data_IF_473730961528
#
_entry.id   IF_473730961528
#
_cell.length_a   1.000
_cell.length_b   1.000
_cell.length_c   1.000
_cell.angle_alpha   90.00
_cell.angle_beta   90.00
_cell.angle_gamma   90.00
#
_symmetry.space_group_name_H-M   'P 1'
#
loop_
_entity.id
_entity.type
_entity.pdbx_description
1 polymer ?
#
# COMPACT_ATOMS: atom_id res chain seq x y z
N UNK A 1 -11.97 7.39 28.96
CA UNK A 1 -10.68 6.23 28.38
C UNK A 1 -11.11 6.21 26.62
N UNK A 2 -9.96 6.71 25.87
CA UNK A 2 -10.23 5.94 24.45
C UNK A 2 -10.94 4.79 24.19
N UNK A 3 -11.45 4.68 23.21
CA UNK A 3 -11.80 3.16 22.78
C UNK A 3 -10.18 2.41 22.36
N UNK A 4 -10.20 1.57 22.63
CA UNK A 4 -8.99 0.71 22.16
C UNK A 4 -9.48 -0.45 21.19
N UNK A 5 -8.71 -0.02 19.97
CA UNK A 5 -8.87 -1.11 19.37
C UNK A 5 -7.79 -2.13 18.92
N UNK A 6 -8.08 -3.14 18.52
CA UNK A 6 -6.53 -3.82 18.25
C UNK A 6 -5.88 -4.26 16.64
N UNK A 7 -5.43 -4.08 16.25
CA UNK A 7 -5.34 -3.51 14.74
C UNK A 7 -3.79 -4.74 14.49
N UNK A 8 -4.20 -5.82 13.69
CA UNK A 8 -2.94 -6.97 13.08
C UNK A 8 -2.77 -6.57 11.16
N UNK A 9 -1.43 -6.43 10.93
CA UNK A 9 -1.57 -6.49 9.46
C UNK A 9 -0.24 -5.59 9.62
N UNK A 10 0.18 -4.79 10.03
CA UNK A 10 2.02 -4.16 10.24
C UNK A 10 3.00 -4.95 10.42
N UNK A 11 3.91 -4.52 9.25
CA UNK A 11 4.80 -5.29 9.16
C UNK A 11 6.12 -4.39 9.85
N UNK A 12 7.42 -4.78 9.09
CA UNK A 12 8.46 -4.31 10.03
C UNK A 12 8.89 -3.47 9.24
N UNK A 13 8.52 -3.63 7.65
CA UNK A 13 8.73 -2.59 6.69
C UNK A 13 7.60 -1.75 5.93
N UNK A 14 8.17 -0.39 6.51
CA UNK A 14 6.55 0.64 5.45
C UNK A 14 6.30 -0.03 3.76
N UNK A 15 5.27 -0.28 3.87
CA UNK A 15 4.95 -0.92 2.71
C UNK A 15 3.29 0.07 2.74
N UNK A 16 2.57 -0.38 1.36
CA UNK A 16 1.34 0.35 1.12
C UNK A 16 -0.03 0.26 3.16
N UNK A 17 0.29 -1.02 3.40
CA UNK A 17 -0.94 -1.49 4.22
C UNK A 17 -0.32 -0.34 5.55
N UNK A 18 0.82 -0.46 5.94
CA UNK A 18 1.76 0.24 7.12
C UNK A 18 1.24 1.54 6.87
N UNK A 19 1.79 2.39 5.72
CA UNK A 19 1.10 3.71 5.55
C UNK A 19 -0.36 4.12 5.36
N UNK A 20 -1.01 3.11 5.22
CA UNK A 20 -2.60 2.94 5.19
C UNK A 20 -3.19 3.45 6.91
N UNK A 21 -2.30 2.13 7.53
CA UNK A 21 -2.87 1.93 9.09
C UNK A 21 -2.12 3.55 9.75
N UNK A 22 -1.14 4.17 9.49
CA UNK A 22 -0.39 5.29 10.20
C UNK A 22 -1.31 6.26 10.06
N UNK A 23 -1.68 6.41 9.01
CA UNK A 23 -2.73 6.76 8.50
C UNK A 23 -4.08 7.04 8.89
N UNK A 24 -3.86 5.97 9.26
CA UNK A 24 -5.51 5.89 9.90
C UNK A 24 -5.80 6.49 11.33
N UNK A 25 -4.41 5.95 11.92
CA UNK A 25 -4.18 5.97 12.92
C UNK A 25 -3.96 7.88 13.64
N UNK A 26 -3.43 8.90 12.40
CA UNK A 26 -3.42 10.12 12.57
C UNK A 26 -4.43 10.62 12.46
N UNK A 27 -5.42 10.43 12.25
CA UNK A 27 -6.70 10.78 11.26
C UNK A 27 -7.92 10.49 12.69
N UNK A 28 -7.84 9.53 13.53
CA UNK A 28 -8.21 9.50 14.80
C UNK A 28 -8.15 10.74 15.45
N UNK A 29 -9.18 10.75 16.20
CA UNK A 29 -9.34 11.97 17.68
C UNK A 29 -8.68 11.07 19.17
N UNK A 30 -7.79 11.18 19.37
CA UNK A 30 -6.42 10.12 20.32
C UNK A 30 -7.69 9.92 21.56
N UNK A 31 -8.89 11.25 21.43
CA UNK A 31 -9.45 11.04 23.19
C UNK A 31 -10.41 10.33 23.01
N UNK A 32 -10.76 9.85 21.55
CA UNK A 32 -11.66 8.84 21.21
C UNK A 32 -11.54 7.57 21.55
N UNK A 33 -11.06 7.43 20.29
CA UNK A 33 -10.52 6.31 20.06
C UNK A 33 -8.74 6.06 19.67
N UNK A 34 -8.27 5.06 19.78
CA UNK A 34 -6.55 4.41 19.37
C UNK A 34 -6.54 2.86 19.26
N UNK A 35 -5.67 3.08 18.11
CA UNK A 35 -5.14 1.95 17.51
C UNK A 35 -3.73 1.48 18.59
N UNK A 36 -4.32 -0.19 19.29
CA UNK A 36 -2.78 -0.85 18.97
C UNK A 36 -2.86 -2.03 18.64
N UNK A 37 -1.74 -2.30 18.35
CA UNK A 37 -1.05 -3.07 17.31
C UNK A 37 -0.74 -4.50 17.79
N UNK A 38 -0.68 -5.07 17.06
CA UNK A 38 -0.17 -6.71 16.95
C UNK A 38 0.49 -6.94 15.62
N UNK A 39 1.85 -7.48 15.66
CA UNK A 39 2.79 -8.04 14.71
C UNK A 39 3.40 -9.37 14.63
N UNK A 40 3.27 -9.74 13.65
CA UNK A 40 3.97 -11.28 14.04
C UNK A 40 5.44 -10.99 13.30
N UNK A 41 5.61 -9.89 12.92
CA UNK A 41 7.45 -9.50 12.68
C UNK A 41 8.13 -9.12 13.91
N UNK A 42 10.13 -9.34 14.00
CA UNK A 42 10.75 -8.83 15.01
C UNK A 42 10.73 -7.58 15.24
N UNK A 43 10.20 -6.45 14.84
CA UNK A 43 10.12 -4.68 14.94
C UNK A 43 8.69 -4.64 13.72
N UNK A 44 8.41 -3.28 14.07
CA UNK A 44 6.95 -2.76 13.52
C UNK A 44 7.21 -1.47 12.75
N UNK A 45 7.27 -0.87 11.54
CA UNK A 45 7.18 -0.15 10.89
C UNK A 45 6.42 0.88 11.57
N UNK A 46 6.56 2.63 11.84
CA UNK A 46 6.33 3.57 12.16
C UNK A 46 6.22 3.24 13.78
N UNK A 47 6.96 2.48 14.95
CA UNK A 47 6.27 1.95 16.07
C UNK A 47 7.04 3.39 16.74
N UNK A 48 7.70 4.05 16.67
CA UNK A 48 8.10 5.09 17.65
C UNK A 48 6.72 6.17 17.47
N UNK A 49 6.10 6.65 16.25
CA UNK A 49 5.50 7.33 15.68
C UNK A 49 4.24 6.71 16.75
N UNK A 50 3.65 5.75 16.48
CA UNK A 50 2.08 5.05 16.76
C UNK A 50 2.42 4.74 18.42
N UNK A 51 3.17 4.47 19.47
CA UNK A 51 4.00 4.83 20.47
C UNK A 51 3.66 5.85 20.81
N UNK A 52 4.38 7.32 20.09
CA UNK A 52 4.05 8.68 20.59
C UNK A 52 2.49 9.32 20.27
N UNK A 53 1.95 8.64 19.63
CA UNK A 53 0.38 9.08 19.73
C UNK A 53 -0.40 8.20 20.74
N UNK A 54 -0.02 6.98 21.32
CA UNK A 54 -0.25 6.52 22.74
C UNK A 54 -0.66 4.97 22.23
N UNK A 55 -0.60 4.32 20.94
CA UNK A 55 -0.38 3.09 20.52
C UNK A 55 0.27 2.13 21.73
N UNK A 56 -0.33 0.97 22.09
CA UNK A 56 0.62 -0.53 21.99
C UNK A 56 0.56 -1.06 21.56
N UNK A 57 2.06 -2.07 21.47
CA UNK A 57 2.59 -2.71 20.47
C UNK A 57 2.69 -4.53 20.83
N UNK A 58 1.93 -5.36 20.74
CA UNK A 58 2.34 -6.62 21.12
C UNK A 58 2.99 -7.29 20.05
N UNK A 59 4.13 -8.09 20.36
CA UNK A 59 4.77 -8.63 19.35
C UNK A 59 4.41 -10.48 19.84
N UNK A 60 3.95 -10.69 18.96
CA UNK A 60 3.38 -12.39 18.52
C UNK A 60 4.40 -13.11 17.47
N UNK A 61 4.82 -14.83 18.03
CA UNK A 61 5.26 -15.42 16.93
C UNK A 61 4.65 -15.49 15.31
N UNK A 62 5.78 -15.72 14.69
CA UNK A 62 4.94 -15.89 12.97
C UNK A 62 4.44 -16.55 12.44
N UNK A 63 3.82 -17.26 12.28
CA UNK A 63 2.68 -18.34 11.26
C UNK A 63 3.95 -19.32 10.94
N UNK A 64 5.42 -19.20 10.34
CA UNK A 64 6.13 -19.61 9.90
C UNK A 64 6.86 -20.28 10.83
N UNK A 65 6.70 -20.13 12.20
CA UNK A 65 7.44 -20.95 13.28
C UNK A 65 6.61 -21.36 14.58
N UNK A 66 5.20 -21.69 13.81
CA UNK A 66 4.36 -22.31 14.18
C UNK A 66 2.91 -21.72 14.43
N UNK A 67 2.00 -22.16 13.96
CA UNK A 67 0.88 -21.70 13.60
C UNK A 67 -0.17 -21.56 15.61
N UNK A 68 0.36 -22.74 15.81
CA UNK A 68 0.08 -22.75 17.55
C UNK A 68 -0.12 -21.79 18.41
N UNK A 69 1.57 -21.37 18.06
CA UNK A 69 2.34 -20.56 18.51
C UNK A 69 1.61 -19.05 18.76
N UNK A 70 1.94 -18.79 17.10
CA UNK A 70 0.57 -17.81 16.93
C UNK A 70 -0.68 -17.78 17.57
N UNK A 71 -1.34 -18.34 17.83
CA UNK A 71 -2.66 -18.55 17.97
C UNK A 71 -3.09 -18.51 19.71
N UNK A 72 -1.83 -19.53 20.21
CA UNK A 72 -1.88 -18.80 21.67
C UNK A 72 -1.61 -17.68 22.09
N UNK A 73 -0.59 -16.94 21.51
CA UNK A 73 0.11 -15.36 22.15
C UNK A 73 -1.38 -14.51 21.61
N UNK A 74 -2.38 -14.47 20.64
CA UNK A 74 -2.98 -13.91 20.66
C UNK A 74 -4.54 -14.03 21.22
N UNK A 75 -4.09 -15.51 21.84
CA UNK A 75 -5.15 -15.74 22.86
C UNK A 75 -4.70 -15.56 23.83
N UNK A 76 -3.83 -15.01 24.51
CA UNK A 76 -3.26 -14.72 25.50
C UNK A 76 -3.91 -13.10 25.62
N UNK A 77 -3.57 -12.02 24.57
CA UNK A 77 -3.90 -10.84 24.35
C UNK A 77 -5.49 -10.79 24.63
N UNK A 78 -5.91 -11.37 23.97
CA UNK A 78 -7.64 -11.41 23.99
C UNK A 78 -8.01 -11.77 25.31
N UNK A 79 -7.38 -12.55 26.63
CA UNK A 79 -7.60 -12.85 27.73
C UNK A 79 -7.14 -11.72 28.34
N UNK A 80 -5.79 -11.36 28.57
CA UNK A 80 -5.66 -10.19 29.39
C UNK A 80 -5.52 -8.77 29.03
N UNK A 81 -6.58 -8.44 27.96
CA UNK A 81 -6.70 -7.38 27.46
C UNK A 81 -8.36 -7.52 26.95
N UNK A 82 -9.52 -7.58 28.15
CA UNK A 82 -11.04 -7.72 27.52
C UNK A 82 -11.67 -5.86 27.33
N UNK A 83 -10.60 -5.28 27.43
CA UNK A 83 -10.97 -4.01 26.58
C UNK A 83 -11.36 -4.05 25.15
N UNK A 84 -10.45 -4.67 24.29
CA UNK A 84 -10.36 -5.17 22.96
C UNK A 84 -11.65 -5.79 22.56
N UNK A 85 -12.81 -4.84 22.17
CA UNK A 85 -14.02 -5.26 22.00
C UNK A 85 -13.61 -5.47 20.36
N UNK A 86 -13.26 -4.62 19.30
CA UNK A 86 -12.51 -4.60 18.16
C UNK A 86 -11.66 -5.13 17.62
N UNK A 87 -11.24 -6.18 17.18
CA UNK A 87 -9.88 -6.51 16.32
C UNK A 87 -10.07 -6.23 14.73
N UNK A 88 -9.27 -5.68 14.58
CA UNK A 88 -9.18 -4.87 12.58
C UNK A 88 -7.91 -5.54 12.24
N UNK A 89 -8.32 -6.31 11.18
CA UNK A 89 -7.04 -7.16 10.40
C UNK A 89 -7.57 -6.46 9.15
N UNK A 90 -5.97 -6.20 8.68
CA UNK A 90 -5.80 -5.83 6.90
C UNK A 90 -4.91 -6.76 6.85
N UNK A 91 -5.54 -7.34 5.22
CA UNK A 91 -5.37 -8.90 4.62
C UNK A 91 -4.92 -8.67 3.37
N UNK A 92 -4.17 -9.68 3.20
CA UNK A 92 -3.54 -9.51 1.60
C UNK A 92 -4.46 -11.07 0.93
N UNK A 93 -4.77 -11.67 2.03
CA UNK A 93 -5.36 -13.02 1.30
C UNK A 93 -5.91 -13.19 2.66
N UNK A 94 -7.40 -14.64 2.43
CA UNK A 94 -7.86 -15.04 3.08
C UNK A 94 -6.78 -15.91 4.27
N UNK A 95 -6.24 -16.28 4.20
CA UNK A 95 -5.50 -17.26 5.55
C UNK A 95 -5.22 -16.36 6.54
N UNK A 96 -5.72 -14.87 7.14
CA UNK A 96 -5.47 -14.88 7.62
C UNK A 96 -6.82 -14.85 8.70
N UNK A 97 -7.87 -15.63 8.59
CA UNK A 97 -8.85 -16.36 9.17
C UNK A 97 -8.54 -17.12 9.80
N UNK A 98 -7.07 -17.93 10.69
CA UNK A 98 -7.02 -18.67 11.32
C UNK A 98 -6.75 -17.74 12.42
N UNK A 99 -6.07 -16.43 12.13
CA UNK A 99 -5.95 -15.62 13.06
C UNK A 99 -6.90 -15.17 13.89
N UNK A 100 -7.70 -14.74 12.91
CA UNK A 100 -9.31 -14.03 13.09
C UNK A 100 -9.97 -15.47 14.00
N UNK A 101 -10.05 -16.41 13.81
CA UNK A 101 -10.66 -17.58 14.62
C UNK A 101 -10.83 -16.95 16.31
N UNK A 102 -9.47 -16.54 16.64
CA UNK A 102 -9.09 -16.67 17.57
C UNK A 102 -9.95 -15.40 18.52
N UNK A 103 -10.12 -13.86 18.40
CA UNK A 103 -10.91 -12.98 19.04
C UNK A 103 -12.07 -13.39 18.61
N UNK A 104 -13.03 -14.17 17.33
CA UNK A 104 -14.42 -14.39 17.58
C UNK A 104 -14.59 -15.26 18.62
N UNK A 105 -13.55 -16.28 18.73
CA UNK A 105 -13.85 -17.15 19.95
C UNK A 105 -14.01 -16.77 21.33
N UNK A 106 -13.28 -15.50 21.18
CA UNK A 106 -13.64 -14.61 22.18
C UNK A 106 -14.63 -13.50 22.49
N UNK A 107 -15.75 -13.49 21.45
CA UNK A 107 -17.12 -12.70 21.33
C UNK A 107 -16.51 -11.25 20.94
N UNK A 108 -15.61 -10.94 20.21
CA UNK A 108 -14.68 -9.90 19.64
C UNK A 108 -15.64 -9.56 18.36
N UNK A 109 -15.88 -8.24 18.11
CA UNK A 109 -16.42 -8.02 16.49
C UNK A 109 -14.84 -7.97 15.57
N UNK A 110 -14.71 -9.03 14.78
CA UNK A 110 -13.84 -9.21 13.71
C UNK A 110 -14.13 -8.08 12.66
N UNK A 111 -13.16 -6.99 12.33
CA UNK A 111 -13.32 -6.48 11.28
C UNK A 111 -11.99 -7.01 10.27
N UNK A 112 -12.69 -7.12 9.08
CA UNK A 112 -11.51 -7.60 8.02
C UNK A 112 -11.59 -6.45 6.59
N UNK A 113 -10.02 -6.15 6.81
CA UNK A 113 -9.92 -5.53 5.39
C UNK A 113 -8.92 -5.66 4.55
N UNK A 114 -9.24 -5.99 2.85
CA UNK A 114 -8.65 -6.13 2.26
C UNK A 114 -8.22 -5.05 1.41
N UNK A 115 -6.82 -5.48 1.28
CA UNK A 115 -6.20 -4.33 0.29
C UNK A 115 -4.92 -4.47 -0.85
N UNK A 116 -6.09 -6.15 -0.87
CA UNK A 116 -5.24 -6.51 -2.38
C UNK A 116 -6.20 -7.15 -3.35
N UNK A 117 -5.93 -7.43 -4.63
CA UNK A 117 -6.72 -8.06 -5.65
C UNK A 117 -6.65 -9.29 -6.28
N UNK A 118 -5.59 -9.98 -5.34
CA UNK A 118 -5.34 -11.25 -5.70
C UNK A 118 -4.05 -11.69 -5.10
N UNK A 119 -3.60 -12.64 -5.06
CA UNK A 119 -2.34 -13.72 -4.46
C UNK A 119 -1.58 -14.86 -4.98
N UNK A 120 -0.35 -14.79 -4.48
CA UNK A 120 0.11 -16.04 -5.21
C UNK A 120 -0.22 -17.37 -4.07
N UNK A 121 -0.62 -17.16 -3.06
CA UNK A 121 -1.22 -18.17 -2.19
C UNK A 121 -2.54 -18.59 -2.97
N UNK A 122 -3.61 -19.01 -4.05
CA UNK A 122 -4.27 -19.05 -4.41
C UNK A 122 -5.22 -19.96 -4.20
N UNK A 123 -4.26 -21.39 -3.80
CA UNK A 123 -4.94 -22.57 -2.87
C UNK A 123 -5.43 -22.44 -1.43
N UNK A 124 -4.71 -21.76 -0.89
CA UNK A 124 -4.58 -21.21 0.64
C UNK A 124 -6.13 -19.91 0.51
N UNK A 125 -5.96 -18.88 -0.10
CA UNK A 125 -7.17 -18.08 0.03
C UNK A 125 -8.42 -18.87 -0.54
N UNK A 126 -8.51 -19.91 -1.32
CA UNK A 126 -9.65 -20.03 -1.82
C UNK A 126 -10.32 -21.14 -1.03
N UNK A 127 -9.43 -22.00 0.15
CA UNK A 127 -9.99 -22.51 0.95
C UNK A 127 -10.04 -21.79 2.78
N UNK A 128 -9.60 -20.80 2.45
CA UNK A 128 -10.22 -20.33 3.61
C UNK A 128 -10.76 -19.30 3.57
N UNK A 129 -11.19 -18.41 2.52
CA UNK A 129 -12.10 -17.12 1.92
C UNK A 129 -13.88 -17.87 2.34
N UNK A 130 -14.35 -18.95 2.90
CA UNK A 130 -15.31 -19.18 3.46
C UNK A 130 -15.36 -19.29 4.93
N UNK A 131 -14.31 -19.64 5.44
CA UNK A 131 -14.04 -19.16 7.22
C UNK A 131 -13.89 -17.83 7.23
N UNK A 132 -13.06 -17.10 6.58
CA UNK A 132 -13.10 -15.37 6.92
C UNK A 132 -14.37 -14.76 6.93
N UNK A 133 -14.94 -15.41 5.99
CA UNK A 133 -16.49 -14.30 5.53
C UNK A 133 -17.54 -15.29 6.74
N UNK A 134 -17.13 -16.18 6.98
CA UNK A 134 -18.06 -16.79 8.45
C UNK A 134 -17.70 -16.23 9.80
N UNK A 135 -15.93 -15.54 9.60
CA UNK A 135 -16.05 -14.93 10.93
C UNK A 135 -16.10 -13.19 10.80
N UNK A 136 -15.74 -12.55 9.82
CA UNK A 136 -15.81 -11.36 9.22
C UNK A 136 -17.31 -10.66 10.03
N UNK A 137 -17.37 -9.61 10.69
CA UNK A 137 -18.63 -9.24 11.33
C UNK A 137 -18.77 -7.89 10.21
N UNK A 138 -17.90 -6.94 9.91
CA UNK A 138 -17.62 -5.60 9.06
C UNK A 138 -16.78 -6.25 8.54
N UNK A 139 -17.11 -5.59 6.86
CA UNK A 139 -15.65 -5.84 5.63
C UNK A 139 -15.66 -4.12 5.16
N UNK A 140 -14.22 -4.13 5.08
CA UNK A 140 -13.69 -3.04 4.36
C UNK A 140 -13.27 -3.24 3.11
N UNK A 141 -12.69 -2.74 2.28
CA UNK A 141 -12.31 -2.60 0.77
C UNK A 141 -10.67 -1.97 0.83
N UNK A 142 -10.04 -1.85 0.18
CA UNK A 142 -9.20 -0.69 -0.35
C UNK A 142 -9.49 0.03 -2.12
N UNK A 143 -10.26 -1.18 -2.62
CA UNK A 143 -10.92 -0.87 -3.75
C UNK A 143 -12.10 -1.71 -4.18
N UNK A 144 -12.92 -1.85 -5.11
CA UNK A 144 -14.07 -3.08 -5.35
C UNK A 144 -12.78 -4.40 -6.11
N UNK A 145 -12.16 -3.95 -6.43
CA UNK A 145 -11.38 -5.57 -6.93
C UNK A 145 -11.30 -6.24 -5.36
N UNK A 146 -10.74 -5.34 -4.98
CA UNK A 146 -9.91 -6.18 -3.41
C UNK A 146 -11.34 -6.74 -2.78
N UNK A 147 -12.46 -5.81 -2.55
CA UNK A 147 -13.39 -6.58 -2.18
C UNK A 147 -14.15 -7.75 -2.93
N UNK A 148 -14.34 -7.57 -4.09
CA UNK A 148 -14.81 -8.62 -4.43
C UNK A 148 -13.89 -10.32 -4.53
N UNK A 149 -12.44 -9.78 -4.78
CA UNK A 149 -11.39 -10.90 -3.79
C UNK A 149 -11.42 -11.71 -2.62
N UNK A 150 -11.77 -10.61 -1.99
CA UNK A 150 -11.37 -11.40 -0.67
C UNK A 150 -13.29 -11.83 -0.19
N UNK A 151 -14.07 -10.84 -0.40
CA UNK A 151 -15.45 -11.12 0.05
C UNK A 151 -16.13 -11.89 -1.10
N UNK A 152 -16.43 -11.91 -2.57
CA UNK A 152 -16.81 -12.00 -3.05
C UNK A 152 -18.45 -11.28 -3.49
N UNK A 153 -19.59 -11.64 -3.50
CA UNK A 153 -20.89 -10.99 -3.90
C UNK A 153 -21.17 -10.51 -2.45
N UNK A 154 -20.85 -10.36 -1.34
CA UNK A 154 -21.34 -9.85 0.34
C UNK A 154 -21.20 -8.39 0.41
N UNK A 155 -21.73 -7.66 1.03
CA UNK A 155 -21.63 -5.93 1.59
C UNK A 155 -20.46 -5.65 1.86
N UNK A 156 -19.54 -4.84 0.91
CA UNK A 156 -18.61 -4.07 1.42
C UNK A 156 -18.16 -2.86 1.27
N UNK A 157 -17.90 -1.94 2.60
CA UNK A 157 -18.05 -0.86 2.20
C UNK A 157 -16.62 -0.46 1.97
N UNK A 158 -16.35 0.63 0.44
CA UNK A 158 -14.72 0.64 0.09
C UNK A 158 -14.06 1.98 0.53
N UNK A 159 -13.05 1.79 1.07
CA UNK A 159 -12.34 2.97 2.11
C UNK A 159 -11.17 3.67 0.69
N UNK A 160 -11.24 4.39 -0.13
CA UNK A 160 -9.90 4.86 -0.40
C UNK A 160 -8.74 5.15 0.31
N UNK A 161 -7.89 4.70 0.14
CA UNK A 161 -6.12 4.85 0.81
C UNK A 161 -6.04 6.21 0.97
N UNK A 162 -6.51 6.80 1.72
CA UNK A 162 -6.16 8.52 1.74
C UNK A 162 -4.01 8.77 1.71
N UNK A 163 -3.97 9.76 1.33
CA UNK A 163 -2.39 10.47 1.62
C UNK A 163 -2.73 11.71 2.01
N UNK A 164 -1.53 12.03 2.69
CA UNK A 164 -1.55 14.04 2.97
C UNK A 164 -0.87 14.62 1.16
N UNK A 165 -2.15 14.97 0.46
CA UNK A 165 -2.14 14.96 -0.78
C UNK A 165 -1.00 16.52 -1.08
N UNK A 166 -0.80 17.25 -0.08
CA UNK A 166 -0.17 18.37 0.07
C UNK A 166 1.41 18.20 -0.20
N UNK A 167 1.80 16.82 0.37
CA UNK A 167 3.48 16.47 1.22
C UNK A 167 3.81 16.39 -0.48
N UNK A 168 2.58 15.84 -1.44
CA UNK A 168 3.14 15.29 -3.39
C UNK A 168 3.13 16.47 -3.98
N UNK A 169 2.70 17.84 -3.37
CA UNK A 169 2.00 18.78 -4.32
C UNK A 169 3.16 18.97 -5.25
N UNK A 170 3.62 19.16 -6.54
CA UNK A 170 4.49 19.81 -7.39
C UNK A 170 4.90 20.90 -6.70
N UNK A 171 6.64 20.71 -6.99
CA UNK A 171 7.16 21.71 -6.51
C UNK A 171 8.82 21.93 -7.51
N UNK A 172 8.48 22.72 -8.51
CA UNK A 172 10.03 23.22 -9.64
C UNK A 172 11.12 22.84 -8.85
N UNK A 173 11.10 23.70 -7.41
CA UNK A 173 12.60 23.90 -6.49
C UNK A 173 12.88 22.70 -5.77
N UNK A 174 12.13 22.11 -5.25
CA UNK A 174 11.99 21.02 -4.69
C UNK A 174 12.55 19.66 -5.80
N UNK A 175 11.96 19.53 -6.61
CA UNK A 175 12.51 18.69 -7.89
C UNK A 175 13.94 19.53 -8.73
N UNK A 176 14.15 20.73 -8.71
CA UNK A 176 15.86 21.18 -9.14
C UNK A 176 16.83 20.57 -8.03
N UNK A 177 16.28 21.03 -7.25
CA UNK A 177 17.20 20.08 -5.50
C UNK A 177 17.35 18.51 -5.47
N UNK A 178 16.31 18.47 -5.87
CA UNK A 178 16.83 16.41 -5.27
C UNK A 178 17.54 15.85 -6.99
N UNK A 179 17.19 16.36 -8.12
CA UNK A 179 17.74 16.14 -9.27
C UNK A 179 19.30 16.60 -9.30
N UNK A 180 19.46 17.65 -9.00
CA UNK A 180 21.01 18.06 -8.20
C UNK A 180 21.95 17.45 -7.21
N UNK A 181 20.85 16.84 -5.84
CA UNK A 181 21.33 15.67 -5.24
C UNK A 181 21.50 14.21 -6.05
N UNK A 182 21.00 13.70 -7.04
CA UNK A 182 21.21 12.86 -7.41
C UNK A 182 21.67 12.43 -8.39
N UNK A 183 22.70 13.99 -8.92
CA UNK A 183 23.38 14.15 -9.65
C UNK A 183 22.45 13.51 -11.65
N UNK A 184 21.29 14.02 -11.68
CA UNK A 184 20.07 13.53 -12.99
C UNK A 184 19.66 14.65 -13.36
N UNK A 185 20.15 16.13 -13.07
CA UNK A 185 20.02 17.32 -13.67
C UNK A 185 19.17 17.30 -15.26
N UNK A 186 19.88 16.67 -16.18
CA UNK A 186 19.73 16.34 -17.66
C UNK A 186 19.50 15.26 -18.24
N UNK A 187 18.84 14.14 -17.00
CA UNK A 187 18.60 12.66 -17.73
C UNK A 187 16.77 12.99 -18.00
N UNK A 188 16.89 12.26 -18.51
CA UNK A 188 14.90 11.65 -18.58
C UNK A 188 15.08 10.78 -17.26
N UNK A 189 13.73 10.71 -16.48
CA UNK A 189 13.82 9.99 -15.27
C UNK A 189 12.46 9.52 -15.02
N UNK A 190 13.11 8.38 -15.09
CA UNK A 190 11.61 7.16 -15.05
C UNK A 190 12.20 6.55 -13.55
N UNK A 191 10.82 6.58 -13.11
CA UNK A 191 10.41 6.50 -11.49
C UNK A 191 9.46 4.82 -11.47
N UNK A 192 10.06 4.43 -10.32
CA UNK A 192 9.73 2.98 -10.27
C UNK A 192 9.93 3.11 -8.34
N UNK A 193 8.64 2.87 -7.65
CA UNK A 193 9.09 2.60 -5.88
C UNK A 193 7.53 1.27 -5.76
N UNK A 194 8.37 0.54 -5.03
CA UNK A 194 7.58 -0.84 -4.60
C UNK A 194 8.66 -1.58 -4.22
N UNK A 195 8.39 -2.73 -3.65
CA UNK A 195 8.40 -4.23 -2.82
C UNK A 195 9.29 -4.89 -4.05
N UNK A 196 10.99 -5.24 -4.17
CA UNK A 196 11.09 -6.09 -4.94
C UNK A 196 10.92 -7.61 -4.86
N UNK A 197 9.65 -7.63 -5.63
CA UNK A 197 8.87 -8.87 -5.29
C UNK A 197 8.39 -9.32 -6.59
N UNK A 198 8.33 -10.79 -6.76
CA UNK A 198 7.27 -11.06 -7.94
C UNK A 198 6.12 -10.16 -8.37
N UNK A 199 5.00 -10.02 -7.39
CA UNK A 199 3.83 -9.13 -7.58
C UNK A 199 4.47 -7.78 -8.05
N UNK A 200 5.78 -7.35 -7.92
CA UNK A 200 5.85 -5.77 -8.58
C UNK A 200 6.61 -5.92 -9.95
N UNK A 201 7.42 -7.14 -10.19
CA UNK A 201 7.43 -7.66 -11.49
C UNK A 201 8.75 -6.71 -11.70
N UNK A 202 9.78 -6.70 -10.98
CA UNK A 202 11.24 -6.09 -11.30
C UNK A 202 12.25 -6.54 -12.47
N UNK A 203 12.04 -7.54 -12.84
CA UNK A 203 12.80 -7.99 -14.09
C UNK A 203 11.79 -7.55 -15.37
N UNK A 204 10.74 -7.94 -15.33
CA UNK A 204 10.18 -6.80 -16.48
C UNK A 204 10.42 -5.76 -16.90
N UNK A 205 10.16 -4.70 -15.26
CA UNK A 205 10.43 -3.53 -15.18
C UNK A 205 11.93 -2.92 -15.83
N UNK A 206 13.18 -3.75 -15.67
CA UNK A 206 14.16 -3.81 -16.32
C UNK A 206 14.41 -4.39 -17.76
N UNK A 207 13.74 -5.14 -18.39
CA UNK A 207 13.14 -5.16 -19.98
C UNK A 207 13.01 -4.00 -20.55
N UNK A 208 11.70 -3.91 -19.56
CA UNK A 208 10.98 -2.10 -20.49
C UNK A 208 12.04 -0.93 -20.16
N UNK A 209 12.80 -0.81 -19.01
CA UNK A 209 13.59 0.13 -18.94
C UNK A 209 15.13 0.50 -19.83
N UNK A 210 15.81 -0.23 -20.14
CA UNK A 210 16.68 -1.26 -21.39
C UNK A 210 16.37 -1.01 -22.45
N UNK A 211 14.94 -0.76 -22.50
CA UNK A 211 14.48 -0.60 -24.56
C UNK A 211 14.12 0.74 -24.10
N UNK A 212 13.75 1.43 -23.39
CA UNK A 212 13.56 3.12 -23.01
C UNK A 212 15.24 3.57 -23.45
N UNK A 213 16.27 2.81 -22.69
CA UNK A 213 17.55 3.68 -22.48
C UNK A 213 18.49 3.35 -23.96
N UNK A 214 17.81 1.93 -25.33
CA UNK A 214 18.41 1.84 -26.50
C UNK A 214 17.39 3.12 -26.93
N UNK A 215 16.07 3.66 -27.05
CA UNK A 215 16.04 4.80 -28.00
C UNK A 215 16.05 6.26 -27.37
N UNK A 216 16.61 6.35 -25.86
CA UNK A 216 17.17 7.52 -24.95
C UNK A 216 18.11 7.12 -24.13
N UNK A 217 19.52 7.68 -24.74
CA UNK A 217 20.61 7.22 -24.09
C UNK A 217 20.86 7.79 -22.61
N UNK A 218 19.92 9.32 -22.66
CA UNK A 218 19.72 10.61 -21.52
C UNK A 218 19.23 9.82 -20.38
N UNK A 219 18.52 8.44 -20.30
CA UNK A 219 17.59 7.82 -19.83
C UNK A 219 18.35 7.39 -18.82
N UNK A 220 17.70 7.44 -17.23
CA UNK A 220 17.75 7.12 -15.70
C UNK A 220 16.51 6.24 -15.21
N UNK A 221 16.77 5.01 -14.61
CA UNK A 221 15.66 4.92 -13.52
C UNK A 221 15.97 4.69 -12.08
N UNK A 222 15.13 5.58 -11.54
CA UNK A 222 15.21 5.93 -10.54
C UNK A 222 14.34 4.24 -9.79
N UNK A 223 15.11 3.28 -9.14
CA UNK A 223 14.30 2.09 -8.39
C UNK A 223 14.31 2.50 -6.69
N UNK A 224 13.32 2.78 -6.35
CA UNK A 224 13.46 2.62 -5.10
C UNK A 224 12.27 1.97 -4.23
N UNK A 225 12.75 0.87 -3.23
CA UNK A 225 12.46 -0.44 -2.61
C UNK A 225 13.45 -1.22 -2.13
N UNK A 226 13.33 -2.31 -1.57
CA UNK A 226 13.66 -3.33 -1.21
C UNK A 226 13.00 -4.76 -1.57
N UNK A 227 13.42 -5.81 -1.37
CA UNK A 227 12.61 -7.05 -1.23
C UNK A 227 13.67 -8.68 -1.41
N UNK A 228 12.85 -9.47 -1.40
CA UNK A 228 13.25 -10.74 -1.19
C UNK A 228 13.77 -11.11 -3.15
N UNK A 229 13.69 -10.40 -3.95
CA UNK A 229 14.03 -10.60 -5.54
C UNK A 229 15.21 -9.44 -5.50
N UNK A 230 15.65 -8.75 -4.49
CA UNK A 230 16.94 -7.77 -4.10
C UNK A 230 18.10 -8.00 -5.05
N UNK A 231 18.95 -9.43 -5.06
CA UNK A 231 20.04 -10.18 -5.30
C UNK A 231 19.71 -10.88 -6.75
N UNK A 232 18.61 -10.82 -7.41
CA UNK A 232 18.08 -11.59 -8.54
C UNK A 232 17.71 -10.05 -9.55
N UNK A 233 17.71 -8.97 -9.02
CA UNK A 233 17.18 -8.27 -9.53
C UNK A 233 18.10 -7.17 -9.67
N UNK A 234 19.58 -7.02 -9.39
CA UNK A 234 20.56 -6.29 -9.44
C UNK A 234 21.55 -7.05 -10.61
N UNK A 235 21.48 -9.01 -10.16
CA UNK A 235 22.35 -9.81 -11.50
C UNK A 235 21.41 -9.44 -12.61
N UNK A 236 20.51 -9.49 -13.01
CA UNK A 236 19.88 -9.39 -14.02
C UNK A 236 19.93 -7.98 -14.46
N UNK A 237 20.02 -7.06 -13.65
CA UNK A 237 20.31 -5.22 -14.19
C UNK A 237 21.76 -5.82 -14.93
N UNK A 238 22.75 -5.93 -13.67
CA UNK A 238 24.12 -6.33 -14.44
C UNK A 238 24.44 -7.09 -15.75
N UNK A 239 23.50 -8.09 -16.11
CA UNK A 239 23.72 -9.12 -17.39
C UNK A 239 23.14 -8.03 -18.48
N UNK A 240 22.01 -7.58 -18.32
CA UNK A 240 21.64 -6.20 -19.44
C UNK A 240 22.75 -5.38 -19.53
N UNK A 241 23.90 -4.83 -18.68
CA UNK A 241 24.99 -4.03 -18.48
C UNK A 241 24.11 -2.50 -18.31
N UNK A 242 23.20 -2.48 -17.20
CA UNK A 242 22.29 -1.51 -17.12
C UNK A 242 22.90 -0.28 -15.88
N UNK A 243 23.70 -1.38 -14.90
CA UNK A 243 24.46 -0.57 -13.68
C UNK A 243 24.78 0.35 -13.45
N UNK A 244 24.92 1.44 -14.20
CA UNK A 244 25.62 2.56 -14.62
C UNK A 244 24.13 3.62 -14.99
N UNK A 245 23.01 3.35 -15.22
CA UNK A 245 21.36 3.45 -15.75
C UNK A 245 20.77 3.37 -14.76
N UNK A 246 20.34 2.22 -14.02
CA UNK A 246 19.73 1.90 -12.72
C UNK A 246 20.34 2.53 -11.98
N UNK A 247 19.38 3.33 -11.03
CA UNK A 247 20.03 4.14 -9.61
C UNK A 247 18.93 2.91 -8.59
N UNK A 248 19.36 1.95 -7.85
CA UNK A 248 18.86 1.25 -7.16
C UNK A 248 19.14 1.95 -5.51
N UNK A 249 18.20 2.74 -5.11
CA UNK A 249 18.23 3.76 -3.87
C UNK A 249 17.91 2.81 -2.63
N UNK A 250 16.83 1.88 -2.57
CA UNK A 250 17.02 1.04 -1.59
C UNK A 250 15.89 1.54 -0.84
N UNK A 251 15.72 1.30 0.10
CA UNK A 251 14.50 2.09 1.10
C UNK A 251 14.73 3.25 1.33
N UNK A 252 13.82 4.26 1.06
CA UNK A 252 13.79 5.98 1.33
C UNK A 252 12.91 6.33 1.70
N UNK A 253 13.25 7.61 2.66
CA UNK A 253 11.79 8.04 3.46
C UNK A 253 11.11 9.17 2.96
N UNK A 254 11.63 9.67 2.13
CA UNK A 254 12.12 10.90 1.11
C UNK A 254 11.25 10.70 -0.21
N UNK A 255 10.38 9.81 -0.28
CA UNK A 255 9.51 9.62 -1.61
C UNK A 255 8.86 10.50 -2.02
N UNK A 256 8.30 11.67 -1.47
CA UNK A 256 7.66 12.77 -2.04
C UNK A 256 8.75 13.60 -2.66
N UNK A 257 10.21 13.38 -2.27
CA UNK A 257 11.05 14.93 -3.22
C UNK A 257 11.49 13.74 -4.02
N UNK A 258 11.89 12.45 -4.21
CA UNK A 258 11.93 11.30 -5.14
C UNK A 258 11.12 11.38 -6.31
N UNK A 259 9.33 11.31 -5.99
CA UNK A 259 8.68 11.85 -7.06
C UNK A 259 9.04 13.00 -7.42
N UNK A 260 8.99 14.45 -6.94
CA UNK A 260 9.57 15.34 -7.43
C UNK A 260 10.74 15.77 -8.76
N UNK A 261 11.55 14.51 -8.42
CA UNK A 261 12.89 14.60 -9.92
C UNK A 261 12.52 13.97 -10.75
N UNK A 262 11.45 13.03 -10.61
CA UNK A 262 11.15 11.68 -11.94
C UNK A 262 10.12 12.62 -12.60
N UNK A 263 10.22 12.55 -14.13
CA UNK A 263 9.56 12.65 -15.19
C UNK A 263 8.21 11.84 -15.24
N UNK A 264 8.55 10.47 -15.21
CA UNK A 264 7.47 10.00 -15.68
C UNK A 264 7.33 8.45 -14.14
N UNK A 265 6.28 8.37 -14.04
CA UNK A 265 6.09 7.11 -12.79
C UNK A 265 5.33 5.65 -13.58
N UNK A 266 6.16 4.83 -13.23
CA UNK A 266 5.80 2.91 -14.15
C UNK A 266 5.78 2.38 -12.93
N UNK A 267 4.79 1.33 -13.13
CA UNK A 267 4.23 0.33 -12.02
C UNK A 267 4.02 -1.03 -12.94
N UNK A 268 4.60 -1.94 -13.57
CA UNK A 268 4.37 -2.70 -14.35
C UNK A 268 4.09 -4.45 -13.43
N UNK A 269 2.75 -4.10 -12.24
CA UNK A 269 2.95 -4.91 -11.66
C UNK A 269 2.11 -5.73 -12.12
N UNK A 270 1.83 -7.33 -11.83
CA UNK A 270 1.29 -8.47 -12.06
C UNK A 270 -0.45 -8.41 -11.65
N UNK A 271 -0.18 -7.86 -9.97
CA UNK A 271 -1.40 -7.46 -9.98
C UNK A 271 -1.31 -6.46 -8.52
N UNK A 272 -2.19 -5.41 -8.48
CA UNK A 272 -2.55 -4.41 -7.23
C UNK A 272 -3.55 -4.27 -6.96
N UNK A 273 -4.10 -3.74 -5.86
CA UNK A 273 -5.63 -3.44 -5.15
C UNK A 273 -5.41 -1.79 -5.41
N UNK A 274 -4.80 -1.35 -4.78
CA UNK A 274 -5.36 0.02 -5.03
C UNK A 274 -3.26 0.67 -4.20
N UNK A 275 -2.34 0.62 -5.50
CA UNK A 275 -1.18 1.08 -4.95
C UNK A 275 -1.01 2.55 -4.70
N UNK A 276 -0.75 2.88 -3.39
CA UNK A 276 -0.57 4.30 -2.63
C UNK A 276 0.01 4.91 -3.32
N UNK A 277 1.39 4.38 -3.70
CA UNK A 277 2.65 5.16 -4.90
C UNK A 277 1.93 5.50 -5.78
N UNK A 278 1.16 4.57 -6.45
CA UNK A 278 0.53 5.45 -7.54
C UNK A 278 -0.39 6.87 -7.69
N UNK A 279 -1.05 6.63 -6.23
CA UNK A 279 -1.68 7.94 -5.99
C UNK A 279 -1.36 9.01 -5.91
N UNK A 280 -0.09 8.43 -4.86
CA UNK A 280 1.06 9.43 -4.81
C UNK A 280 1.94 10.19 -5.62
N UNK A 281 2.41 9.44 -6.84
CA UNK A 281 2.75 10.22 -8.00
C UNK A 281 1.71 10.67 -8.93
N UNK A 282 0.28 10.61 -8.99
CA UNK A 282 -0.73 11.19 -9.52
C UNK A 282 -0.70 12.76 -8.96
N UNK A 283 -0.40 12.69 -7.55
CA UNK A 283 -0.20 14.13 -7.02
C UNK A 283 0.80 15.04 -7.05
N UNK A 284 1.85 14.10 -7.04
CA UNK A 284 2.78 14.83 -8.01
C UNK A 284 2.39 15.78 -9.15
N UNK A 285 1.33 15.10 -9.65
CA UNK A 285 1.58 15.62 -11.59
C UNK A 285 1.84 14.68 -12.19
N UNK A 286 2.71 13.68 -11.88
CA UNK A 286 3.44 12.86 -13.13
C UNK A 286 2.28 11.97 -13.80
N UNK A 287 3.35 11.74 -14.86
CA UNK A 287 2.65 10.77 -15.68
C UNK A 287 2.64 9.16 -15.21
N UNK A 288 1.67 8.20 -14.83
CA UNK A 288 1.88 7.07 -14.23
C UNK A 288 1.49 6.15 -15.43
N UNK A 289 2.73 5.36 -15.32
CA UNK A 289 2.20 4.55 -16.47
C UNK A 289 1.85 2.68 -15.70
N UNK A 290 0.65 2.00 -15.54
CA UNK A 290 0.36 1.35 -14.94
C UNK A 290 -0.14 -0.01 -15.71
N UNK A 291 0.42 -1.05 -15.12
CA UNK A 291 -0.41 -2.31 -15.64
C UNK A 291 -1.82 -2.75 -15.67
N UNK A 292 -2.61 -2.78 -16.43
CA UNK A 292 -3.96 -3.44 -16.54
C UNK A 292 -4.37 -4.21 -15.37
N UNK A 293 -3.54 -4.95 -15.12
CA UNK A 293 -3.69 -6.04 -14.03
C UNK A 293 -4.07 -4.95 -12.48
N UNK A 294 -3.68 -3.42 -12.16
CA UNK A 294 -4.19 -2.81 -11.53
C UNK A 294 -5.55 -2.18 -11.53
N UNK A 295 -5.99 -1.99 -10.20
CA UNK A 295 -7.29 -1.68 -10.29
C UNK A 295 -7.62 -0.27 -11.11
N UNK A 296 -8.26 -0.13 -11.89
CA UNK A 296 -8.83 1.16 -12.67
C UNK A 296 -8.96 1.84 -12.18
N UNK A 297 -9.87 1.30 -10.68
CA UNK A 297 -9.66 2.44 -9.79
C UNK A 297 -8.58 3.64 -9.07
N UNK A 298 -7.29 2.86 -9.56
CA UNK A 298 -5.75 3.93 -9.74
C UNK A 298 -6.45 5.45 -10.20
N UNK A 299 -6.95 5.39 -11.35
CA UNK A 299 -6.77 6.49 -11.63
C UNK A 299 -7.81 7.69 -11.27
N UNK A 300 -7.52 8.23 -10.71
CA UNK A 300 -7.80 9.33 -9.76
C UNK A 300 -7.45 10.78 -10.91
N UNK A 301 -6.48 10.72 -11.73
CA UNK A 301 -6.46 11.75 -12.46
C UNK A 301 -6.41 11.78 -13.65
N UNK A 302 -6.58 12.19 -14.88
CA UNK A 302 -6.16 12.47 -16.27
C UNK A 302 -4.79 11.84 -17.10
N UNK A 303 -3.69 11.21 -15.77
CA UNK A 303 -1.95 11.08 -15.97
C UNK A 303 -1.77 10.01 -15.87
N UNK A 304 -3.07 8.96 -15.64
CA UNK A 304 -3.04 7.50 -15.53
C UNK A 304 -3.28 6.78 -16.61
N UNK A 305 -2.46 6.08 -17.14
CA UNK A 305 -2.20 5.58 -18.10
C UNK A 305 -2.01 3.78 -18.21
N UNK A 306 -3.16 2.92 -18.33
CA UNK A 306 -3.08 1.59 -18.56
C UNK A 306 -2.35 0.76 -19.72
N UNK A 307 -1.61 -0.45 -19.73
CA UNK A 307 -1.15 -0.82 -20.51
C UNK A 307 -0.98 -2.50 -20.22
N UNK A 308 -1.03 -3.34 -21.25
CA UNK A 308 -1.24 -4.69 -20.98
C UNK A 308 0.37 -5.39 -20.68
N UNK A 309 0.14 -6.41 -20.08
CA UNK A 309 1.26 -6.86 -19.36
C UNK A 309 2.27 -7.95 -21.07
N UNK A 310 0.92 -8.08 -21.71
CA UNK A 310 1.03 -9.25 -23.01
C UNK A 310 1.06 -8.25 -24.08
N UNK A 311 1.23 -6.85 -24.27
CA UNK A 311 1.89 -5.88 -25.27
C UNK A 311 3.25 -5.82 -25.16
N UNK A 312 3.98 -5.70 -26.64
CA UNK A 312 5.03 -5.89 -26.92
C UNK A 312 5.65 -4.62 -26.17
N UNK A 313 7.24 -4.78 -25.67
CA UNK A 313 7.91 -3.81 -24.88
C UNK A 313 7.71 -2.35 -25.58
N UNK A 314 7.82 -2.34 -26.82
CA UNK A 314 7.90 -0.96 -27.82
C UNK A 314 6.48 -0.33 -27.52
N UNK A 315 5.04 -1.14 -27.15
CA UNK A 315 3.99 0.28 -26.66
C UNK A 315 4.37 0.71 -25.58
N UNK A 316 5.16 0.27 -24.59
CA UNK A 316 5.30 0.61 -23.04
C UNK A 316 6.04 1.61 -23.59
N UNK A 317 7.89 1.51 -24.19
CA UNK A 317 8.43 2.43 -24.47
C UNK A 317 7.70 3.77 -25.39
N UNK A 318 7.45 3.92 -26.09
CA UNK A 318 6.52 4.61 -26.44
C UNK A 318 6.00 5.31 -26.28
N UNK A 319 4.65 4.64 -25.11
CA UNK A 319 4.45 5.58 -24.01
C UNK A 319 4.99 5.99 -22.99
N UNK A 320 6.10 5.73 -22.55
CA UNK A 320 6.89 6.27 -21.60
C UNK A 320 7.69 7.37 -22.57
N UNK A 321 8.40 7.43 -23.84
CA UNK A 321 9.00 8.26 -24.04
C UNK A 321 8.39 9.72 -24.58
N UNK A 322 6.61 9.63 -24.85
CA UNK A 322 5.57 10.26 -24.93
C UNK A 322 5.56 11.47 -23.63
N UNK A 323 6.22 10.81 -22.32
CA UNK A 323 5.71 11.74 -21.55
C UNK A 323 7.39 12.92 -21.22
N UNK A 324 7.97 12.66 -22.02
CA UNK A 324 9.68 12.92 -21.89
C UNK A 324 9.40 15.05 -21.87
N UNK A 325 8.32 15.49 -21.97
CA UNK A 325 8.11 16.96 -22.03
C UNK A 325 6.38 17.06 -21.77
N UNK A 326 6.23 16.43 -21.13
CA UNK A 326 5.03 16.58 -19.91
C UNK A 326 5.10 17.52 -19.20
N UNK A 327 3.71 18.19 -19.42
CA UNK A 327 3.81 19.55 -18.82
C UNK A 327 2.98 19.62 -17.28
N UNK A 328 3.82 18.92 -16.47
CA UNK A 328 3.35 19.08 -14.81
C UNK A 328 2.97 20.20 -13.89
N UNK A 329 1.66 19.70 -13.86
CA UNK A 329 0.84 20.75 -12.95
C UNK A 329 0.27 19.55 -11.47
N UNK A 330 0.23 20.75 -10.47
CA UNK A 330 -0.15 19.83 -8.99
C UNK A 330 -1.71 19.23 -9.81
N UNK A 331 -1.90 18.02 -9.06
CA UNK A 331 -3.46 17.34 -9.00
C UNK A 331 -4.10 17.26 -7.81
N UNK A 332 -3.70 17.62 -7.12
CA UNK A 332 -4.03 18.21 -5.33
C UNK A 332 -5.96 18.35 -5.49
N UNK A 333 -6.38 19.11 -6.03
CA UNK A 333 -7.48 19.55 -6.08
C UNK A 333 -8.10 17.86 -6.71
N UNK A 334 -8.21 17.10 -7.76
CA UNK A 334 -8.52 16.28 -8.37
C UNK A 334 -8.60 14.87 -7.52
N UNK A 335 -7.56 15.13 -6.17
CA UNK A 335 -7.30 13.78 -5.33
C UNK A 335 -8.63 14.09 -3.80
N UNK A 336 -8.61 15.24 -4.10
CA UNK A 336 -9.48 16.32 -2.63
C UNK A 336 -10.58 15.74 -3.07
N UNK A 337 -11.70 16.18 -4.44
CA UNK A 337 -12.60 15.66 -5.03
C UNK A 337 -12.98 14.22 -5.12
N UNK A 338 -11.57 13.40 -5.50
CA UNK A 338 -12.09 12.29 -5.45
C UNK A 338 -11.69 11.21 -3.75
N UNK A 339 -12.14 12.01 -2.71
CA UNK A 339 -11.58 11.54 -1.22
C UNK A 339 -10.40 11.04 -0.97
N UNK A 340 -9.36 11.08 -1.68
CA UNK A 340 -8.07 10.43 -1.38
C UNK A 340 -6.89 11.54 -0.68
N UNK A 341 -7.52 12.64 -0.28
CA UNK A 341 -7.01 13.40 0.46
C UNK A 341 -7.18 13.33 2.01
N UNK A 342 -5.99 13.32 3.13
CA UNK A 342 -6.59 13.71 4.52
C UNK A 342 -7.32 14.76 4.71
N UNK A 343 -7.25 15.84 4.04
CA UNK A 343 -8.19 17.55 4.36
C UNK A 343 -9.30 17.70 4.09
N UNK A 344 -9.94 16.22 2.92
CA UNK A 344 -10.83 15.95 2.14
C UNK A 344 -11.20 14.75 2.30
N UNK A 345 -11.46 14.15 3.45
CA UNK A 345 -12.16 12.47 3.30
C UNK A 345 -13.12 12.21 2.85
N UNK A 346 -13.48 11.50 2.20
CA UNK A 346 -14.33 10.96 1.45
C UNK A 346 -15.46 10.45 2.78
N UNK A 347 -16.87 10.70 2.41
CA UNK A 347 -18.09 9.72 3.20
C UNK A 347 -17.84 8.33 3.85
N UNK A 348 -16.94 7.15 3.25
CA UNK A 348 -16.86 6.64 3.57
C UNK A 348 -15.82 6.07 4.59
N UNK A 349 -14.43 7.01 4.33
CA UNK A 349 -13.85 7.66 5.93
C UNK A 349 -13.54 8.00 6.93
N UNK A 350 -15.33 9.12 6.88
CA UNK A 350 -15.72 9.74 7.81
C UNK A 350 -16.87 8.51 8.67
N UNK A 351 -17.40 7.82 8.03
CA UNK A 351 -18.01 6.44 8.43
C UNK A 351 -17.13 5.61 8.94
N UNK A 352 -15.89 5.08 8.52
CA UNK A 352 -14.67 4.43 9.16
C UNK A 352 -14.58 4.91 10.58
N UNK A 353 -14.16 6.46 10.54
CA UNK A 353 -13.64 7.45 11.94
C UNK A 353 -14.79 7.10 12.86
N UNK A 354 -15.72 7.06 12.71
CA UNK A 354 -16.90 7.05 13.09
C UNK A 354 -17.23 6.16 13.74
N UNK A 355 -17.01 4.48 12.95
CA UNK A 355 -17.54 3.81 13.86
C UNK A 355 -16.47 3.26 14.62
N UNK A 356 -14.63 3.81 14.84
CA UNK A 356 -14.07 3.28 15.46
C UNK A 356 -14.15 4.20 16.87
N UNK A 357 -14.83 5.47 16.68
CA UNK A 357 -14.88 6.56 17.81
C UNK A 357 -16.32 6.20 18.12
N UNK A 358 -17.12 5.71 17.97
CA UNK A 358 -18.36 5.63 18.68
C UNK A 358 -18.60 4.80 19.82
N UNK A 359 -17.59 4.28 20.36
CA UNK A 359 -17.55 3.55 21.97
C UNK A 359 -18.47 2.10 21.17
N UNK A 360 -18.82 1.49 22.64
CA UNK A 360 -19.58 0.35 22.37
C UNK A 360 -21.18 0.53 22.45
N UNK A 361 -22.17 1.77 21.55
CA UNK A 361 -22.97 2.02 21.71
C UNK A 361 -24.12 1.32 20.84
N UNK A 362 -23.39 0.45 19.69
CA UNK A 362 -24.07 -0.23 18.56
C UNK A 362 -23.89 -1.95 19.40
N UNK A 363 -24.54 -2.35 19.63
CA UNK A 363 -24.89 -3.51 20.00
C UNK A 363 -26.51 -3.98 20.99
N UNK A 364 -27.36 -3.48 20.50
CA UNK A 364 -27.96 -3.76 21.24
C UNK A 364 -29.85 -3.29 20.57
N UNK A 365 -29.68 -4.04 19.38
CA UNK A 365 -30.53 -4.47 18.34
C UNK A 365 -30.85 -6.20 18.06
N UNK A 366 -31.76 -7.22 18.62
CA UNK A 366 -31.70 -8.28 18.44
C UNK A 366 -32.21 -8.91 17.10
#
# INVERSE_FOLDING_TARGET
>A
MPERILVYGMTDNPGGIETYLINQLRALDPDKAVFDFVTDFPSMAYADEAMAIGSKIYYIPAKSKGLFSQLKAMAKIMREHPEYKKVYFNALDAGVAFTELVPWLFGRTVITHSHNGSTDKVKLHKYCKPLLNLLTSKRFACSKVAADYMFGKREVTVIPNMIDAKKYAYSPEIRQKKREELGIENNFVVCHIGRLSNQKNPLGLIDIFESVYKSDNSAVLLSVGSGEMEQEVHSYASEKNMDGQIRFLGRRGDISEILQAADVFILPSFYEGLPIVAIEAQAAGLPCILSENISAETAITDNAYFLSLDEPISVWVEKILSCKNFNRTSKIGELAAAGYDYDHPSQAQIELRNYFEAGNEVGSKK
#
